data_IF_099821187642
#
_entry.id   IF_099821187642
#
_cell.length_a   1.000
_cell.length_b   1.000
_cell.length_c   1.000
_cell.angle_alpha   90.00
_cell.angle_beta   90.00
_cell.angle_gamma   90.00
#
_symmetry.space_group_name_H-M   'P 1'
#
loop_
_entity.id
_entity.type
_entity.pdbx_description
1 polymer ?
#
# COMPACT_ATOMS: atom_id res chain seq x y z
N UNK A 1 30.51 -9.22 -17.76
CA UNK A 1 31.54 -10.67 -17.73
C UNK A 1 30.76 -10.97 -15.96
N UNK A 2 31.29 -10.27 -14.86
CA UNK A 2 30.45 -10.98 -13.75
C UNK A 2 29.35 -10.94 -13.92
N UNK A 3 28.77 -9.99 -14.46
CA UNK A 3 27.19 -9.64 -13.82
C UNK A 3 26.52 -10.26 -15.16
N UNK A 4 27.16 -11.10 -16.57
CA UNK A 4 26.21 -11.54 -17.29
C UNK A 4 26.22 -12.96 -15.95
N UNK A 5 27.42 -13.81 -15.60
CA UNK A 5 27.35 -15.00 -14.99
C UNK A 5 26.79 -14.94 -13.87
N UNK A 6 26.15 -13.35 -13.38
CA UNK A 6 25.06 -13.30 -12.08
C UNK A 6 23.76 -13.34 -12.35
N UNK A 7 23.82 -12.91 -13.80
CA UNK A 7 21.85 -12.95 -14.32
C UNK A 7 21.62 -14.38 -14.62
N UNK A 8 23.02 -14.66 -15.30
CA UNK A 8 22.57 -16.29 -16.02
C UNK A 8 22.38 -17.33 -14.61
N UNK A 9 22.68 -16.95 -13.51
CA UNK A 9 22.95 -17.73 -12.74
C UNK A 9 21.00 -17.52 -12.10
N UNK A 10 20.90 -15.94 -11.65
CA UNK A 10 19.58 -15.43 -10.52
C UNK A 10 18.32 -16.20 -12.31
N UNK A 11 18.44 -15.96 -13.56
CA UNK A 11 17.42 -16.61 -14.24
C UNK A 11 17.47 -18.12 -14.29
N UNK A 12 18.16 -18.81 -13.60
CA UNK A 12 18.55 -20.21 -13.56
C UNK A 12 17.86 -20.96 -12.21
N UNK A 13 17.92 -19.91 -11.05
CA UNK A 13 17.14 -20.55 -9.86
C UNK A 13 15.78 -19.41 -9.37
N UNK A 14 15.51 -18.16 -9.94
CA UNK A 14 14.65 -17.61 -9.46
C UNK A 14 13.55 -18.06 -10.26
N UNK A 15 12.20 -18.11 -9.68
CA UNK A 15 10.93 -18.09 -10.83
C UNK A 15 10.86 -16.38 -11.56
N UNK A 16 10.77 -16.89 -13.07
CA UNK A 16 10.65 -16.01 -14.05
C UNK A 16 9.18 -15.43 -14.16
N UNK A 17 8.71 -14.80 -12.84
CA UNK A 17 7.74 -13.88 -12.47
C UNK A 17 8.07 -12.31 -12.93
N UNK A 18 8.98 -11.62 -13.61
CA UNK A 18 9.42 -10.58 -13.68
C UNK A 18 10.29 -10.50 -14.54
N UNK A 19 10.07 -9.40 -15.55
CA UNK A 19 11.10 -9.20 -16.74
C UNK A 19 12.26 -7.86 -16.09
N UNK A 20 13.36 -8.81 -15.44
CA UNK A 20 14.15 -7.57 -15.26
C UNK A 20 15.26 -7.30 -15.52
N UNK A 21 15.64 -5.75 -15.65
CA UNK A 21 16.65 -5.08 -15.92
C UNK A 21 17.93 -5.28 -15.80
N UNK A 22 18.97 -5.68 -16.73
CA UNK A 22 20.32 -6.33 -16.91
C UNK A 22 21.17 -5.35 -16.24
N UNK A 23 20.71 -5.13 -14.51
CA UNK A 23 21.64 -4.09 -13.78
C UNK A 23 21.54 -5.01 -12.54
N UNK A 24 22.92 -4.78 -11.77
CA UNK A 24 23.36 -6.08 -10.78
C UNK A 24 23.43 -4.85 -10.00
N UNK A 25 22.74 -4.17 -9.08
CA UNK A 25 22.75 -2.92 -7.81
C UNK A 25 23.13 -3.80 -7.15
N UNK A 26 24.65 -3.03 -6.22
CA UNK A 26 25.34 -3.73 -5.22
C UNK A 26 24.78 -3.14 -3.51
N UNK A 27 25.15 -1.29 -3.77
CA UNK A 27 24.99 -0.86 -2.85
C UNK A 27 23.56 0.44 -2.64
N UNK A 28 23.68 1.13 -1.72
CA UNK A 28 22.90 2.52 -1.96
C UNK A 28 23.09 3.35 -0.98
N UNK A 29 22.68 4.78 -0.99
CA UNK A 29 23.15 5.72 -0.40
C UNK A 29 22.11 7.10 -0.42
N UNK A 30 21.43 7.24 0.48
CA UNK A 30 20.27 8.23 -0.14
C UNK A 30 19.36 8.15 -0.90
N UNK A 31 19.26 8.71 -1.61
CA UNK A 31 18.55 8.64 -3.36
C UNK A 31 19.67 7.49 -4.03
N UNK A 32 20.55 7.77 -4.11
CA UNK A 32 21.81 7.31 -5.13
C UNK A 32 21.59 5.55 -5.06
N UNK A 33 21.99 4.68 -5.97
CA UNK A 33 21.79 3.25 -6.20
C UNK A 33 23.02 3.27 -7.65
N UNK A 34 24.47 2.11 -6.56
CA UNK A 34 25.28 1.71 -7.13
C UNK A 34 25.81 0.24 -7.78
N UNK A 35 25.43 0.08 -9.21
CA UNK A 35 25.74 -0.92 -9.56
C UNK A 35 27.14 -1.86 -8.92
N UNK A 36 27.42 -3.46 -9.84
CA UNK A 36 28.85 -3.82 -9.09
C UNK A 36 29.96 -3.34 -10.31
N UNK A 37 29.34 -2.64 -11.35
CA UNK A 37 30.51 -1.69 -12.29
C UNK A 37 31.33 -0.55 -11.75
N UNK A 38 30.09 -0.29 -10.55
CA UNK A 38 30.46 1.44 -9.72
C UNK A 38 29.83 2.49 -9.85
N UNK A 39 28.98 2.22 -11.38
CA UNK A 39 27.75 3.46 -11.95
C UNK A 39 26.65 3.58 -11.25
N UNK A 40 26.60 4.97 -10.68
CA UNK A 40 25.92 5.80 -9.74
C UNK A 40 24.35 6.02 -10.68
N UNK A 41 23.61 5.68 -9.99
CA UNK A 41 22.21 5.81 -10.68
C UNK A 41 21.04 6.39 -9.70
N UNK A 42 20.26 7.58 -10.38
CA UNK A 42 19.20 8.39 -9.54
C UNK A 42 17.88 7.11 -9.34
N UNK A 43 17.41 7.31 -8.51
CA UNK A 43 16.54 6.32 -7.70
C UNK A 43 14.95 7.31 -7.89
N UNK A 44 14.19 6.83 -8.79
CA UNK A 44 12.63 7.51 -8.72
C UNK A 44 12.15 6.53 -8.47
N UNK A 45 12.50 5.22 -8.07
CA UNK A 45 11.42 4.06 -8.19
C UNK A 45 11.13 3.68 -6.69
N UNK A 46 12.44 3.86 -5.60
CA UNK A 46 12.53 3.77 -3.98
C UNK A 46 12.10 2.29 -3.91
N UNK A 47 12.46 1.45 -4.74
CA UNK A 47 11.39 0.02 -4.99
C UNK A 47 10.35 -0.05 -4.74
N UNK A 48 9.81 0.28 -5.20
CA UNK A 48 8.43 0.77 -6.00
C UNK A 48 7.46 1.44 -4.29
N UNK A 49 8.37 2.41 -4.19
CA UNK A 49 7.92 3.29 -3.00
C UNK A 49 7.79 2.97 -1.82
N UNK A 50 9.07 1.90 -1.20
CA UNK A 50 9.18 1.35 -0.28
C UNK A 50 10.49 2.33 0.56
N UNK A 51 11.64 2.69 0.39
CA UNK A 51 12.50 3.50 0.49
C UNK A 51 12.72 4.69 1.04
N UNK A 52 11.35 4.87 1.61
CA UNK A 52 10.57 6.30 2.27
C UNK A 52 12.12 7.36 2.69
N UNK A 53 12.99 6.63 3.68
CA UNK A 53 14.08 6.99 4.24
C UNK A 53 15.37 7.14 3.20
N UNK A 54 14.73 6.34 2.16
CA UNK A 54 16.35 6.07 1.40
C UNK A 54 17.09 5.32 1.45
N UNK A 55 18.12 5.02 1.08
CA UNK A 55 19.30 3.91 1.38
C UNK A 55 19.76 4.36 2.83
N UNK A 56 20.35 3.30 3.48
CA UNK A 56 20.93 3.07 4.25
C UNK A 56 21.01 4.65 5.17
N UNK A 57 20.35 5.21 5.30
CA UNK A 57 20.02 5.88 6.60
C UNK A 57 20.79 5.89 8.02
N UNK A 58 21.47 6.34 8.26
CA UNK A 58 22.16 6.00 9.77
C UNK A 58 21.44 5.58 10.93
N UNK A 59 20.53 6.72 11.40
CA UNK A 59 19.88 6.41 12.62
C UNK A 59 18.53 5.73 12.49
N UNK A 60 17.92 5.32 11.13
CA UNK A 60 17.35 3.94 11.24
C UNK A 60 18.35 2.77 10.91
N UNK A 61 19.43 2.79 10.66
CA UNK A 61 20.16 1.55 10.42
C UNK A 61 20.61 0.87 11.80
N UNK A 62 21.45 2.30 12.68
CA UNK A 62 21.72 2.23 14.16
C UNK A 62 20.09 1.50 14.90
N UNK A 63 19.14 2.34 14.97
CA UNK A 63 17.76 1.16 15.40
C UNK A 63 17.65 0.54 15.02
N UNK A 64 17.89 -0.36 14.02
CA UNK A 64 17.76 -1.98 13.75
C UNK A 64 18.53 -2.82 14.20
N UNK A 65 20.10 -2.30 13.75
CA UNK A 65 20.89 -3.23 14.67
C UNK A 65 20.92 -2.82 15.97
N UNK A 66 20.83 -2.30 16.88
CA UNK A 66 20.64 -2.29 18.24
C UNK A 66 19.25 -3.20 18.60
N UNK A 67 18.39 -3.13 17.68
CA UNK A 67 16.96 -3.81 18.03
C UNK A 67 17.14 -5.54 17.71
N UNK A 68 18.28 -5.90 16.82
CA UNK A 68 18.88 -7.26 16.65
C UNK A 68 19.83 -7.71 17.83
N UNK A 69 20.45 -6.98 17.89
CA UNK A 69 21.44 -7.37 19.27
C UNK A 69 20.39 -7.31 20.62
N UNK A 70 19.21 -7.46 20.48
CA UNK A 70 18.48 -7.70 21.87
C UNK A 70 17.40 -8.68 21.45
N UNK A 71 16.52 -8.38 20.50
CA UNK A 71 15.68 -9.76 20.89
C UNK A 71 15.06 -9.54 18.83
N UNK A 72 15.21 -10.63 18.45
CA UNK A 72 14.63 -10.00 16.95
C UNK A 72 12.94 -10.90 16.52
N UNK A 73 12.59 -11.78 17.46
CA UNK A 73 11.66 -12.29 17.56
C UNK A 73 10.76 -13.08 18.64
N UNK A 74 9.59 -12.59 19.13
CA UNK A 74 8.92 -13.20 19.89
C UNK A 74 7.27 -13.74 19.17
N UNK A 75 6.77 -14.30 19.49
CA UNK A 75 5.18 -14.83 19.25
C UNK A 75 4.35 -13.65 20.00
N UNK A 76 3.58 -12.74 19.26
CA UNK A 76 2.24 -12.34 19.32
C UNK A 76 1.55 -13.08 20.99
N UNK A 77 2.08 -14.55 21.23
CA UNK A 77 1.34 -14.91 22.69
C UNK A 77 2.14 -13.47 23.65
N UNK A 78 3.34 -12.97 23.37
CA UNK A 78 4.03 -12.49 24.51
C UNK A 78 3.86 -10.68 24.27
N UNK A 79 3.79 -10.22 25.22
CA UNK A 79 4.38 -8.44 25.00
C UNK A 79 5.53 -8.27 24.66
N UNK A 80 5.80 -7.46 23.86
CA UNK A 80 7.26 -6.57 23.67
C UNK A 80 7.14 -5.10 23.32
N UNK A 81 8.11 -4.13 23.96
CA UNK A 81 8.02 -2.70 23.82
C UNK A 81 7.75 -2.51 22.12
N UNK A 82 8.73 -2.59 21.48
CA UNK A 82 9.06 -2.33 20.02
C UNK A 82 7.87 -1.68 19.49
N UNK A 83 6.98 -3.39 19.54
CA UNK A 83 5.27 -3.75 18.94
C UNK A 83 4.17 -2.53 20.12
N UNK A 84 4.51 -2.24 20.86
CA UNK A 84 3.29 -1.07 21.70
C UNK A 84 4.46 0.22 21.10
N UNK A 85 5.51 0.48 21.30
CA UNK A 85 6.26 1.77 21.01
C UNK A 85 5.65 1.94 19.56
N UNK A 86 5.86 1.41 18.33
CA UNK A 86 5.20 1.54 17.13
C UNK A 86 3.70 1.76 16.71
N UNK A 87 3.13 0.95 17.55
CA UNK A 87 1.53 0.93 17.41
C UNK A 87 1.66 2.22 18.43
N UNK A 88 1.42 2.58 19.27
CA UNK A 88 0.98 4.21 19.78
C UNK A 88 1.33 5.16 19.28
N UNK A 89 2.32 5.42 18.24
CA UNK A 89 2.94 6.40 17.37
C UNK A 89 1.88 5.69 15.97
N UNK A 90 1.86 5.04 15.61
CA UNK A 90 0.75 4.85 14.19
C UNK A 90 -0.17 5.13 14.84
N UNK A 91 -1.11 5.09 15.92
CA UNK A 91 -2.22 4.90 15.74
C UNK A 91 -2.76 6.24 16.26
N UNK A 92 -1.58 7.09 16.66
CA UNK A 92 -1.53 8.73 16.82
C UNK A 92 -1.20 9.74 15.83
N UNK A 93 -0.45 8.97 14.92
CA UNK A 93 -1.08 9.95 13.62
C UNK A 93 -2.09 9.65 12.80
N UNK A 94 -2.57 8.52 12.97
CA UNK A 94 -3.72 8.02 11.90
C UNK A 94 -4.79 8.33 12.65
N UNK A 95 -5.13 8.51 13.89
CA UNK A 95 -6.00 8.93 14.66
C UNK A 95 -7.17 7.31 14.49
N UNK A 96 -6.47 6.18 14.22
CA UNK A 96 -6.85 4.89 14.67
C UNK A 96 -7.23 4.12 15.94
N UNK A 97 -7.92 3.13 16.33
CA UNK A 97 -7.75 2.58 17.29
C UNK A 97 -6.85 1.34 17.85
N UNK A 98 -7.02 1.12 17.13
CA UNK A 98 -6.55 -0.51 16.84
C UNK A 98 -5.45 -0.96 15.83
N UNK A 99 -4.30 -1.43 16.22
CA UNK A 99 -3.29 -2.08 15.15
C UNK A 99 -2.95 -3.11 15.10
N UNK A 100 -2.90 -4.02 14.23
CA UNK A 100 -2.87 -5.41 14.13
C UNK A 100 -1.11 -5.24 13.05
N UNK A 101 -0.27 -5.74 13.29
CA UNK A 101 1.22 -6.04 12.45
C UNK A 101 1.37 -7.07 11.89
N UNK A 102 1.76 -6.82 10.29
CA UNK A 102 1.59 -7.92 9.51
C UNK A 102 3.56 -7.94 8.89
N UNK A 103 3.19 -8.94 7.83
CA UNK A 103 5.05 -8.92 7.49
C UNK A 103 4.81 -8.17 6.18
N UNK A 104 3.93 -7.88 5.23
CA UNK A 104 3.53 -7.23 3.92
C UNK A 104 2.25 -7.16 3.86
N UNK A 105 1.64 -6.06 2.75
CA UNK A 105 0.50 -5.13 2.38
C UNK A 105 -0.39 -6.15 2.11
N UNK A 106 0.20 -7.24 1.81
CA UNK A 106 -1.09 -8.36 1.08
C UNK A 106 -1.31 -8.94 2.27
N UNK A 107 -1.01 -8.93 3.04
CA UNK A 107 -1.13 -9.89 4.62
C UNK A 107 -2.40 -8.63 4.97
N UNK A 108 -2.33 -7.45 5.24
CA UNK A 108 -2.45 -6.42 5.75
C UNK A 108 -4.03 -6.26 5.06
N UNK A 109 -4.08 -6.48 3.64
CA UNK A 109 -5.42 -6.48 2.84
C UNK A 109 -5.90 -7.69 3.21
N UNK A 110 -5.68 -8.70 3.47
CA UNK A 110 -5.74 -10.21 4.03
C UNK A 110 -6.92 -9.81 5.63
N UNK A 111 -6.36 -8.97 6.39
CA UNK A 111 -6.57 -8.73 7.44
C UNK A 111 -8.15 -7.63 7.40
N UNK A 112 -7.86 -6.83 6.50
CA UNK A 112 -8.91 -5.89 6.49
C UNK A 112 -10.23 -6.36 6.01
N UNK A 113 -9.63 -7.51 4.50
CA UNK A 113 -10.66 -8.22 4.25
C UNK A 113 -11.58 -9.41 5.08
N UNK A 114 -10.84 -9.67 6.30
CA UNK A 114 -11.71 -10.36 7.41
C UNK A 114 -12.31 -9.94 8.59
N UNK A 115 -12.15 -8.89 8.93
CA UNK A 115 -12.54 -7.46 9.91
C UNK A 115 -14.12 -7.24 8.82
N UNK A 116 -13.87 -6.96 7.55
CA UNK A 116 -15.27 -6.36 6.95
C UNK A 116 -16.24 -7.51 6.95
N UNK A 117 -15.81 -8.86 6.81
CA UNK A 117 -16.53 -10.28 6.31
C UNK A 117 -16.46 -10.27 8.00
N UNK A 118 -16.31 -10.56 9.33
CA UNK A 118 -16.32 -10.75 10.67
C UNK A 118 -17.16 -9.21 11.12
N UNK A 119 -17.22 -8.24 10.29
CA UNK A 119 -18.16 -6.83 10.68
C UNK A 119 -19.85 -8.14 10.21
N UNK A 120 -19.92 -8.34 9.22
CA UNK A 120 -21.24 -8.63 8.63
C UNK A 120 -21.71 -9.71 9.36
N UNK A 121 -20.57 -11.03 9.89
CA UNK A 121 -21.47 -12.07 10.28
C UNK A 121 -21.62 -11.78 12.01
N UNK A 122 -20.99 -10.74 12.76
CA UNK A 122 -21.22 -10.68 13.70
C UNK A 122 -23.12 -9.53 13.52
N UNK A 123 -23.17 -8.80 12.66
CA UNK A 123 -24.24 -7.61 12.28
C UNK A 123 -25.51 -8.69 12.00
N UNK A 124 -25.67 -9.87 11.66
CA UNK A 124 -26.44 -11.10 11.24
C UNK A 124 -26.77 -11.72 12.36
N UNK A 125 -25.67 -11.99 13.06
CA UNK A 125 -25.92 -12.67 14.72
C UNK A 125 -27.04 -11.99 15.38
N UNK A 126 -26.89 -10.95 15.69
CA UNK A 126 -27.23 -9.43 15.98
C UNK A 126 -28.43 -9.37 16.06
N UNK A 127 -28.66 -9.82 14.53
CA UNK A 127 -30.22 -9.74 13.92
C UNK A 127 -31.14 -10.92 14.13
N UNK A 128 -30.54 -11.61 14.18
CA UNK A 128 -31.02 -13.36 14.44
C UNK A 128 -31.72 -13.70 16.17
N UNK A 129 -30.76 -13.08 17.23
CA UNK A 129 -30.98 -12.79 18.16
C UNK A 129 -30.68 -14.41 19.20
N UNK A 130 -29.84 -14.30 20.21
CA UNK A 130 -29.03 -15.14 20.88
C UNK A 130 -30.45 -16.90 21.53
N UNK A 131 -31.37 -16.55 20.53
CA UNK A 131 -32.56 -17.33 20.60
C UNK A 131 -33.11 -18.74 20.18
N UNK A 132 -31.91 -19.70 20.13
CA UNK A 132 -31.89 -20.90 19.50
C UNK A 132 -31.04 -22.03 19.84
N UNK A 133 -31.19 -22.44 20.82
CA UNK A 133 -30.67 -23.62 21.61
C UNK A 133 -32.21 -24.32 21.17
N UNK A 134 -31.95 -25.46 19.65
CA UNK A 134 -32.09 -26.62 19.38
C UNK A 134 -33.27 -25.53 18.05
N UNK A 135 -32.84 -25.06 17.28
CA UNK A 135 -33.30 -24.98 16.25
C UNK A 135 -32.54 -25.08 14.65
N UNK A 136 -33.42 -26.05 14.07
CA UNK A 136 -32.24 -26.57 12.97
C UNK A 136 -31.40 -24.87 12.41
N UNK A 137 -29.74 -25.29 12.66
CA UNK A 137 -29.15 -23.64 11.35
C UNK A 137 -29.65 -24.01 10.65
N UNK A 138 -30.90 -22.76 10.13
CA UNK A 138 -31.51 -22.59 8.62
C UNK A 138 -30.04 -22.17 7.90
N UNK A 139 -29.45 -22.59 7.16
CA UNK A 139 -28.49 -21.99 5.93
C UNK A 139 -28.41 -20.46 5.74
N UNK A 140 -27.98 -19.78 6.47
CA UNK A 140 -27.75 -18.06 6.81
C UNK A 140 -27.09 -18.28 5.91
N UNK A 141 -27.26 -17.22 4.33
CA UNK A 141 -26.20 -17.22 3.35
C UNK A 141 -25.45 -16.12 4.48
N UNK A 142 -24.36 -16.39 4.66
CA UNK A 142 -22.95 -15.72 5.40
C UNK A 142 -22.00 -14.73 4.28
N UNK A 143 -22.50 -14.81 3.39
CA UNK A 143 -21.77 -14.47 2.23
C UNK A 143 -21.74 -12.43 2.74
N UNK A 144 -20.60 -12.10 2.75
CA UNK A 144 -20.25 -10.70 2.88
C UNK A 144 -19.86 -10.28 1.99
N UNK A 145 -20.42 -9.52 0.77
CA UNK A 145 -20.38 -8.51 -0.25
C UNK A 145 -19.18 -7.88 -0.23
N UNK A 146 -17.95 -7.00 -0.94
CA UNK A 146 -17.02 -6.81 -0.98
C UNK A 146 -17.34 -5.80 -2.13
N UNK A 147 -17.27 -4.50 -2.43
CA UNK A 147 -17.20 -3.49 -3.68
C UNK A 147 -15.50 -3.17 -3.47
N UNK A 148 -14.97 -3.32 -4.40
CA UNK A 148 -13.66 -2.96 -4.97
C UNK A 148 -13.52 -2.20 -6.38
N UNK A 149 -12.72 -1.29 -6.58
CA UNK A 149 -12.16 -0.42 -7.40
C UNK A 149 -11.51 -1.38 -8.63
N UNK A 150 -12.35 -0.87 -9.99
CA UNK A 150 -11.65 -1.39 -11.15
C UNK A 150 -10.17 -0.39 -11.29
N UNK A 151 -9.29 -1.36 -11.84
CA UNK A 151 -7.69 -0.68 -12.06
C UNK A 151 -7.33 -0.69 -10.73
N UNK A 152 -7.88 -1.30 -9.26
CA UNK A 152 -7.28 -1.11 -8.20
C UNK A 152 -5.86 -2.30 -8.09
N UNK A 153 -4.85 -2.24 -7.11
CA UNK A 153 -4.10 -3.06 -6.85
C UNK A 153 -3.36 -3.17 -5.29
N UNK A 154 -4.36 -4.53 -5.02
CA UNK A 154 -4.08 -4.32 -3.13
C UNK A 154 -3.15 -5.21 -3.03
N UNK A 155 -2.75 -6.18 -4.16
CA UNK A 155 -1.42 -7.53 -3.66
C UNK A 155 -2.09 -8.42 -4.48
N UNK A 156 -1.14 -9.89 -3.81
CA UNK A 156 -0.85 -11.03 -4.77
C UNK A 156 -1.20 -12.25 -4.50
N UNK A 157 -1.61 -12.07 -3.03
CA UNK A 157 -2.15 -13.22 -1.70
C UNK A 157 -3.86 -13.62 -2.44
N UNK A 158 -4.89 -15.08 -3.15
CA UNK A 158 -5.56 -15.07 -3.24
C UNK A 158 -6.46 -14.38 -2.64
N UNK A 159 -6.84 -13.89 -1.59
CA UNK A 159 -7.51 -13.09 -0.92
C UNK A 159 -7.92 -11.32 -1.51
N UNK A 160 -6.19 -10.62 -1.25
CA UNK A 160 -6.13 -9.53 -1.77
C UNK A 160 -6.28 -9.61 -3.42
N UNK A 161 -5.66 -10.85 -3.99
CA UNK A 161 -5.96 -10.74 -5.48
C UNK A 161 -7.48 -10.43 -5.55
N UNK A 162 -8.37 -11.29 -5.18
CA UNK A 162 -10.02 -11.13 -5.07
C UNK A 162 -10.93 -9.37 -5.88
N UNK A 163 -10.08 -8.64 -4.43
CA UNK A 163 -10.29 -7.52 -4.44
C UNK A 163 -9.50 -6.73 -5.63
N UNK A 164 -8.22 -7.23 -6.28
CA UNK A 164 -7.64 -6.62 -6.95
C UNK A 164 -8.15 -6.16 -8.52
N UNK A 165 -8.76 -4.94 -8.85
CA UNK A 165 -9.30 -4.74 -10.00
C UNK A 165 -8.55 -5.09 -11.17
N UNK A 166 -7.63 -4.98 -11.78
CA UNK A 166 -6.98 -5.77 -13.01
C UNK A 166 -7.36 -7.17 -13.21
N UNK A 167 -8.46 -7.43 -14.24
CA UNK A 167 -8.51 -8.36 -14.64
C UNK A 167 -7.43 -9.32 -14.87
N UNK A 168 -6.33 -9.04 -15.53
CA UNK A 168 -4.97 -9.79 -16.14
C UNK A 168 -4.47 -10.59 -14.72
N UNK A 169 -4.03 -9.84 -13.92
CA UNK A 169 -3.53 -10.90 -12.85
C UNK A 169 -4.78 -11.68 -11.87
N UNK A 170 -5.94 -11.42 -12.36
CA UNK A 170 -7.11 -11.92 -11.46
C UNK A 170 -7.42 -13.70 -12.46
N UNK A 171 -7.59 -13.40 -13.55
CA UNK A 171 -8.00 -14.23 -14.34
C UNK A 171 -7.37 -15.65 -14.34
N UNK A 172 -6.15 -15.93 -14.59
CA UNK A 172 -5.35 -17.15 -14.74
C UNK A 172 -5.27 -17.65 -13.17
N UNK A 173 -6.14 -17.18 -11.83
CA UNK A 173 -6.51 -17.97 -10.50
C UNK A 173 -7.28 -17.92 -10.26
N UNK A 174 -8.58 -18.01 -10.76
CA UNK A 174 -10.00 -18.49 -10.72
C UNK A 174 -10.56 -19.96 -10.54
N UNK A 175 -11.39 -20.21 -9.75
CA UNK A 175 -12.07 -19.20 -8.81
C UNK A 175 -11.13 -18.17 -7.64
N UNK A 176 -11.60 -16.92 -7.20
CA UNK A 176 -11.00 -16.43 -6.51
C UNK A 176 -12.15 -16.36 -5.35
N UNK A 177 -11.95 -15.41 -4.44
CA UNK A 177 -12.99 -15.19 -3.06
C UNK A 177 -14.17 -14.72 -3.56
N UNK A 178 -14.74 -15.78 -3.25
CA UNK A 178 -16.78 -14.98 -3.98
C UNK A 178 -17.20 -13.75 -2.91
N UNK A 179 -17.95 -13.11 -3.81
CA UNK A 179 -18.72 -11.66 -3.04
C UNK A 179 -18.09 -10.82 -3.44
N UNK A 180 -17.07 -10.39 -4.23
CA UNK A 180 -16.31 -9.70 -5.09
C UNK A 180 -16.84 -8.71 -6.12
N UNK A 181 -17.35 -7.22 -5.89
CA UNK A 181 -17.99 -6.85 -6.65
C UNK A 181 -17.12 -5.50 -7.22
N UNK A 182 -17.51 -5.40 -8.88
CA UNK A 182 -16.25 -4.01 -9.39
C UNK A 182 -17.05 -2.78 -9.52
N UNK A 183 -16.43 -1.82 -9.44
CA UNK A 183 -16.82 -0.37 -9.53
C UNK A 183 -15.99 0.83 -10.22
N UNK A 184 -16.49 1.34 -11.09
CA UNK A 184 -15.40 2.29 -11.83
C UNK A 184 -14.65 3.49 -10.44
N UNK A 185 -13.77 3.76 -10.57
CA UNK A 185 -13.25 4.49 -9.89
C UNK A 185 -13.33 6.37 -9.83
N UNK A 186 -13.86 7.16 -9.31
CA UNK A 186 -14.16 8.59 -9.44
C UNK A 186 -16.02 8.07 -10.14
N UNK A 187 -16.74 7.29 -9.76
CA UNK A 187 -17.98 7.01 -10.50
C UNK A 187 -18.43 6.46 -9.19
N UNK A 188 -19.51 7.26 -8.42
CA UNK A 188 -20.25 7.02 -7.46
C UNK A 188 -21.51 6.30 -7.65
N UNK A 189 -22.20 6.23 -9.04
CA UNK A 189 -23.11 6.01 -9.38
C UNK A 189 -22.96 4.44 -9.99
N UNK A 190 -21.54 3.90 -10.43
CA UNK A 190 -20.99 2.64 -10.71
C UNK A 190 -20.87 1.87 -9.24
N UNK A 191 -20.28 2.64 -8.20
CA UNK A 191 -20.74 2.34 -6.58
C UNK A 191 -22.05 1.99 -6.16
N UNK A 192 -22.85 3.09 -6.52
CA UNK A 192 -24.33 2.77 -6.11
C UNK A 192 -25.05 0.94 -7.00
N UNK A 193 -24.39 1.31 -7.66
CA UNK A 193 -25.20 0.22 -8.94
C UNK A 193 -24.31 -1.30 -8.19
N UNK A 194 -23.76 -1.52 -7.73
CA UNK A 194 -22.96 -2.62 -7.10
C UNK A 194 -23.52 -2.58 -5.49
N UNK A 195 -24.36 -1.94 -4.79
CA UNK A 195 -24.29 -2.31 -3.42
C UNK A 195 -25.61 -3.45 -3.46
N UNK A 196 -25.83 -4.15 -2.08
CA UNK A 196 -26.52 -5.22 -2.07
C UNK A 196 -26.53 -5.15 -0.89
N UNK A 197 -27.79 -5.61 -0.11
CA UNK A 197 -28.75 -6.33 0.84
C UNK A 197 -27.51 -7.07 1.46
N UNK A 198 -26.26 -7.58 0.73
CA UNK A 198 -24.91 -8.59 1.59
C UNK A 198 -24.10 -7.55 1.51
N UNK A 199 -23.95 -6.68 0.69
CA UNK A 199 -22.47 -6.09 1.12
C UNK A 199 -22.36 -5.12 2.60
N UNK A 200 -21.18 -5.65 2.57
CA UNK A 200 -20.42 -4.77 4.04
C UNK A 200 -19.24 -4.52 3.60
N UNK A 201 -18.27 -4.31 2.64
CA UNK A 201 -17.40 -2.92 2.75
C UNK A 201 -17.36 -2.82 1.34
N UNK A 202 -16.39 -1.39 1.43
CA UNK A 202 -16.02 -0.58 -0.02
C UNK A 202 -14.57 -0.62 0.45
N UNK A 203 -13.53 -1.34 -0.78
CA UNK A 203 -12.42 -1.44 -0.73
C UNK A 203 -11.48 -0.38 -1.52
N UNK A 204 -10.86 0.60 -1.57
CA UNK A 204 -10.08 1.11 -2.70
C UNK A 204 -8.85 1.79 -2.15
N UNK A 205 -8.01 2.12 -2.75
CA UNK A 205 -6.92 3.02 -2.16
C UNK A 205 -7.24 4.81 -3.06
N UNK A 206 -6.64 5.14 -2.37
CA UNK A 206 -6.67 6.68 -2.05
C UNK A 206 -6.26 7.64 -3.28
N UNK A 207 -5.39 6.98 -3.97
CA UNK A 207 -4.39 7.14 -4.66
C UNK A 207 -4.40 6.02 -5.72
N UNK A 208 -4.92 5.78 -6.81
CA UNK A 208 -4.27 4.49 -7.53
C UNK A 208 -3.32 4.26 -7.70
N UNK A 209 -1.59 3.30 -7.28
CA UNK A 209 -0.95 3.60 -7.99
C UNK A 209 -0.17 2.64 -8.65
N UNK A 210 -0.50 1.56 -8.83
CA UNK A 210 -0.53 0.53 -10.08
C UNK A 210 -1.50 0.62 -11.35
N UNK A 211 -2.97 1.44 -11.04
CA UNK A 211 -3.66 2.02 -11.99
C UNK A 211 -3.40 2.77 -12.80
N UNK A 212 -1.91 4.00 -12.21
CA UNK A 212 -2.05 4.63 -13.21
C UNK A 212 -1.94 6.28 -12.47
N UNK A 213 -1.90 6.16 -11.28
CA UNK A 213 -1.68 7.52 -10.45
C UNK A 213 -2.83 8.01 -10.53
N UNK A 214 -4.11 7.53 -10.75
CA UNK A 214 -5.46 8.22 -10.29
C UNK A 214 -5.84 8.54 -9.02
N UNK A 215 -5.72 9.89 -8.13
CA UNK A 215 -6.00 10.12 -6.96
C UNK A 215 -7.51 10.32 -7.42
N UNK A 216 -8.35 10.03 -6.01
CA UNK A 216 -9.69 10.23 -5.69
C UNK A 216 -10.03 11.65 -6.03
N UNK A 217 -10.99 11.95 -6.51
CA UNK A 217 -12.09 13.16 -6.21
C UNK A 217 -12.16 13.31 -5.14
N UNK A 218 -12.57 15.00 -4.28
CA UNK A 218 -13.13 14.87 -3.14
C UNK A 218 -14.25 14.53 -2.84
N UNK A 219 -15.01 15.33 -3.92
CA UNK A 219 -16.71 14.81 -4.49
C UNK A 219 -16.67 13.21 -4.08
N UNK A 220 -16.10 12.29 -4.68
CA UNK A 220 -15.82 11.25 -5.03
C UNK A 220 -15.78 10.04 -3.37
N UNK A 221 -14.45 10.82 -2.68
CA UNK A 221 -14.74 10.06 -1.75
C UNK A 221 -15.31 10.55 -0.12
N UNK A 222 -15.98 11.88 -0.71
CA UNK A 222 -17.04 12.16 0.54
C UNK A 222 -18.38 11.20 0.46
N UNK A 223 -18.51 11.07 -1.03
CA UNK A 223 -19.67 10.60 -1.47
C UNK A 223 -19.51 8.70 -1.42
N UNK A 224 -18.48 8.16 -1.33
CA UNK A 224 -17.93 7.09 -1.06
C UNK A 224 -18.10 6.93 0.53
N UNK A 225 -17.97 7.69 1.65
CA UNK A 225 -18.01 7.56 2.76
C UNK A 225 -19.65 7.56 3.28
N UNK A 226 -19.93 8.63 2.73
CA UNK A 226 -21.29 8.84 2.70
C UNK A 226 -22.43 7.25 2.73
N UNK A 227 -22.37 7.02 1.69
CA UNK A 227 -22.67 5.88 0.99
C UNK A 227 -22.58 4.79 2.26
N UNK A 228 -21.55 4.35 2.82
CA UNK A 228 -21.30 3.81 3.44
C UNK A 228 -21.56 3.77 4.85
N UNK A 229 -21.93 5.27 5.03
CA UNK A 229 -22.66 6.02 6.48
C UNK A 229 -23.91 5.10 6.70
N UNK A 230 -24.50 5.80 5.10
CA UNK A 230 -26.12 5.44 5.25
C UNK A 230 -26.43 3.70 4.84
N UNK A 231 -25.86 2.98 4.51
CA UNK A 231 -25.57 1.46 3.95
C UNK A 231 -25.14 1.02 5.05
N UNK A 232 -24.44 1.48 6.24
CA UNK A 232 -24.06 0.91 7.29
C UNK A 232 -23.00 -0.33 7.01
N UNK A 233 -21.74 -0.10 6.07
CA UNK A 233 -20.65 -0.36 5.28
C UNK A 233 -19.64 0.04 5.44
N UNK A 234 -18.70 -0.88 5.83
CA UNK A 234 -17.27 -0.62 6.50
C UNK A 234 -16.52 0.28 5.20
N UNK A 235 -15.70 1.28 5.62
CA UNK A 235 -14.88 1.71 4.66
C UNK A 235 -13.59 1.30 4.63
N UNK A 236 -12.67 0.49 3.52
CA UNK A 236 -11.43 0.34 3.62
C UNK A 236 -10.62 1.21 2.95
N UNK A 237 -9.65 1.91 3.20
CA UNK A 237 -8.43 2.64 2.46
C UNK A 237 -7.52 2.10 2.42
N UNK A 238 -6.93 1.83 1.10
CA UNK A 238 -5.61 1.18 1.09
C UNK A 238 -4.25 2.05 1.12
N UNK A 239 -3.96 2.23 1.94
CA UNK A 239 -2.18 3.89 2.25
C UNK A 239 -1.17 2.78 1.98
N UNK A 240 -1.46 1.53 1.58
CA UNK A 240 0.02 0.19 1.16
C UNK A 240 0.69 2.08 0.62
N UNK A 241 0.61 2.12 -0.62
CA UNK A 241 1.63 2.83 -1.23
C UNK A 241 1.04 4.57 -1.68
N UNK A 242 0.09 5.10 -1.52
CA UNK A 242 0.02 6.60 -0.86
C UNK A 242 -0.25 7.09 0.20
N UNK A 243 0.22 6.39 0.99
CA UNK A 243 0.13 6.95 2.54
C UNK A 243 1.87 6.78 3.44
N UNK A 244 1.89 7.16 4.50
CA UNK A 244 3.01 7.00 4.57
C UNK A 244 3.94 8.24 4.47
N UNK A 245 3.60 9.36 4.59
CA UNK A 245 4.46 10.65 3.84
C UNK A 245 3.94 11.11 2.63
N UNK A 246 4.04 9.94 1.55
CA UNK A 246 4.24 9.90 0.09
C UNK A 246 3.06 11.10 -0.74
N UNK A 247 1.89 11.26 -0.56
CA UNK A 247 1.08 12.53 -1.32
C UNK A 247 1.06 13.69 -0.22
N UNK A 248 2.36 13.79 0.73
CA UNK A 248 2.21 15.05 1.24
C UNK A 248 1.46 15.74 2.56
N UNK A 249 0.87 14.41 2.94
CA UNK A 249 -0.24 13.99 4.12
C UNK A 249 0.59 12.67 4.44
N UNK A 250 0.50 12.32 6.18
CA UNK A 250 0.60 10.98 6.40
C UNK A 250 0.15 9.98 5.97
N UNK A 251 -0.93 10.66 5.97
CA UNK A 251 -2.16 9.37 5.23
C UNK A 251 -2.64 9.89 4.13
N UNK A 252 -2.85 9.95 2.74
CA UNK A 252 -3.71 10.53 1.71
C UNK A 252 -5.23 11.24 1.97
N UNK A 253 -5.87 10.26 2.54
CA UNK A 253 -7.38 10.78 2.89
C UNK A 253 -7.25 11.74 3.87
N UNK A 254 -6.38 11.94 4.67
CA UNK A 254 -6.57 13.40 5.62
C UNK A 254 -6.17 14.27 4.87
N UNK A 255 -6.07 14.58 3.87
CA UNK A 255 -5.96 15.37 2.83
C UNK A 255 -7.55 16.15 2.72
N UNK A 256 -8.59 14.61 2.57
CA UNK A 256 -9.79 15.25 2.35
C UNK A 256 -11.03 14.90 3.76
N UNK A 257 -10.36 14.89 4.49
CA UNK A 257 -11.04 14.73 5.98
C UNK A 257 -12.52 13.73 5.97
N UNK A 258 -11.72 12.63 4.92
CA UNK A 258 -12.20 11.29 5.22
C UNK A 258 -11.75 10.16 5.76
N UNK A 259 -12.22 9.74 7.06
CA UNK A 259 -11.72 9.07 8.36
C UNK A 259 -12.28 7.52 7.31
N UNK A 260 -11.34 6.44 7.27
CA UNK A 260 -12.16 5.33 6.83
C UNK A 260 -12.21 4.41 8.29
N UNK A 261 -12.63 3.13 8.30
CA UNK A 261 -13.54 2.80 9.18
C UNK A 261 -12.01 1.69 9.75
N UNK A 262 -11.33 0.96 8.50
CA UNK A 262 -10.30 0.26 8.31
C UNK A 262 -9.30 0.82 7.43
N UNK A 263 -8.18 0.76 7.77
CA UNK A 263 -6.82 1.13 7.02
C UNK A 263 -5.80 0.41 7.05
N UNK A 264 -5.23 0.30 5.42
CA UNK A 264 -3.51 -0.81 5.44
C UNK A 264 -2.59 0.13 5.43
N UNK A 265 -0.89 -0.29 5.41
CA UNK A 265 -0.22 0.45 5.22
C UNK A 265 0.74 -0.30 5.62
N UNK A 266 1.90 -0.55 4.57
CA UNK A 266 3.04 -1.08 4.59
C UNK A 266 4.28 -0.10 3.75
N UNK A 267 5.33 -1.00 3.16
CA UNK A 267 5.71 -0.17 2.47
C UNK A 267 7.03 0.74 3.02
N UNK A 268 6.77 2.19 3.09
CA UNK A 268 7.63 2.97 3.87
C UNK A 268 7.61 3.14 5.59
N UNK A 269 6.62 2.34 6.09
CA UNK A 269 6.85 2.14 7.33
C UNK A 269 7.77 1.25 7.89
N UNK A 270 8.23 0.15 6.84
CA UNK A 270 9.68 -0.29 7.49
C UNK A 270 10.74 -0.15 6.42
N UNK A 271 10.38 1.23 5.63
CA UNK A 271 11.60 1.64 4.73
C UNK A 271 13.12 0.17 4.13
N UNK A 272 12.14 -1.18 3.61
CA UNK A 272 12.62 -1.91 3.36
C UNK A 272 13.02 -3.33 4.67
N UNK A 273 12.43 -2.67 5.72
CA UNK A 273 12.26 -4.15 6.43
C UNK A 273 10.95 -4.53 6.13
N UNK A 274 10.80 -6.32 5.93
CA UNK A 274 9.22 -6.26 5.68
C UNK A 274 8.33 -6.44 6.74
N UNK A 275 7.03 -5.49 6.53
CA UNK A 275 6.15 -5.20 7.68
C UNK A 275 4.63 -4.54 6.85
N UNK A 276 3.41 -4.74 7.49
CA UNK A 276 2.44 -4.24 7.48
C UNK A 276 1.80 -3.82 8.49
N UNK A 277 0.94 -3.21 8.55
CA UNK A 277 -0.31 -3.48 9.47
C UNK A 277 -1.68 -3.01 8.74
N UNK A 278 -2.58 -3.27 9.56
CA UNK A 278 -4.11 -3.12 9.39
C UNK A 278 -4.63 -2.49 10.79
N UNK A 279 -5.20 -1.39 10.43
CA UNK A 279 -5.62 -0.47 11.71
C UNK A 279 -7.47 -0.50 11.22
N UNK A 280 -7.50 0.06 12.43
CA UNK A 280 -9.43 -0.22 12.63
C UNK A 280 -9.60 1.16 13.67
N UNK A 281 -11.33 1.14 13.53
CA UNK A 281 -11.36 2.49 14.12
C UNK A 281 -12.64 1.77 14.56
N UNK A 282 -13.89 2.30 15.84
CA UNK A 282 -14.69 2.30 16.10
C UNK A 282 -15.76 0.73 16.07
N UNK A 283 -16.91 0.56 14.96
CA UNK A 283 -17.14 -0.75 15.06
C UNK A 283 -16.49 -2.25 14.29
N UNK A 284 -15.05 -1.32 13.33
CA UNK A 284 -14.76 -2.12 13.14
C UNK A 284 -13.14 -2.94 13.83
N UNK A 285 -12.98 -1.90 14.41
CA UNK A 285 -12.32 -2.24 15.55
C UNK A 285 -12.46 -3.31 16.86
N UNK A 286 -13.78 -3.08 16.65
CA UNK A 286 -14.84 -3.86 17.65
C UNK A 286 -14.95 -5.54 16.87
N UNK A 287 -14.86 -5.69 15.34
CA UNK A 287 -15.64 -6.82 15.27
C UNK A 287 -14.57 -8.46 15.31
N UNK A 288 -13.58 -7.98 15.65
CA UNK A 288 -12.28 -9.07 15.35
C UNK A 288 -12.58 -9.72 17.23
N UNK A 289 -12.60 -11.18 17.09
CA UNK A 289 -12.44 -11.36 18.95
C UNK A 289 -10.80 -12.11 19.20
N UNK A 290 -10.24 -12.79 19.97
CA UNK A 290 -8.71 -13.50 20.17
C UNK A 290 -9.65 -14.76 19.49
N UNK A 291 -8.53 -15.44 18.01
CA UNK A 291 -8.89 -16.65 17.35
C UNK A 291 -8.98 -16.23 16.03
N UNK A 292 -9.55 -15.47 15.40
CA UNK A 292 -9.93 -15.25 14.50
C UNK A 292 -9.25 -14.73 13.26
N UNK A 293 -7.92 -14.12 13.87
CA UNK A 293 -6.74 -13.81 12.78
C UNK A 293 -5.17 -13.94 14.02
N UNK A 294 -4.25 -14.45 13.28
CA UNK A 294 -2.81 -14.56 13.33
C UNK A 294 -1.28 -14.29 12.95
N UNK A 295 -0.58 -14.08 12.85
CA UNK A 295 0.70 -14.26 12.33
C UNK A 295 2.05 -14.61 13.11
N UNK A 296 2.74 -15.73 12.58
CA UNK A 296 4.01 -16.07 13.15
C UNK A 296 4.60 -14.96 13.29
N UNK A 297 5.64 -13.78 12.13
CA UNK A 297 6.23 -13.19 12.60
C UNK A 297 5.64 -11.76 12.21
N UNK A 298 4.69 -11.76 12.15
CA UNK A 298 3.89 -9.95 12.48
C UNK A 298 4.33 -9.46 12.96
N UNK A 299 4.56 -8.18 13.59
CA UNK A 299 4.66 -7.80 15.11
C UNK A 299 6.15 -7.93 15.86
N UNK A 300 6.88 -8.06 14.98
CA UNK A 300 7.93 -8.97 16.12
C UNK A 300 8.78 -7.85 16.56
N UNK A 301 9.58 -7.88 17.46
CA UNK A 301 10.45 -7.16 18.15
C UNK A 301 11.54 -5.69 16.94
N UNK A 302 11.89 -6.84 16.13
CA UNK A 302 13.02 -6.78 14.68
C UNK A 302 12.32 -5.55 14.33
N UNK A 303 10.90 -5.64 13.41
CA UNK A 303 10.29 -5.38 12.46
C UNK A 303 9.35 -3.88 13.17
N UNK A 304 9.01 -4.00 14.23
CA UNK A 304 8.33 -2.94 15.06
C UNK A 304 9.30 -1.96 15.39
N UNK A 305 10.24 -2.37 15.85
CA UNK A 305 11.65 -1.12 16.28
C UNK A 305 12.30 -0.54 14.76
N UNK A 306 11.84 -1.46 13.69
CA UNK A 306 11.79 -0.62 12.56
C UNK A 306 11.01 0.36 12.21
N UNK A 307 9.72 0.16 12.09
CA UNK A 307 9.25 0.90 11.73
C UNK A 307 8.90 2.26 12.92
N UNK A 308 8.72 1.64 14.45
CA UNK A 308 9.26 2.88 15.36
C UNK A 308 10.16 3.77 15.07
N UNK A 309 11.49 3.38 14.21
CA UNK A 309 12.52 4.57 13.68
C UNK A 309 12.12 4.99 12.54
N UNK A 310 11.42 5.06 12.06
CA UNK A 310 10.58 5.29 10.64
C UNK A 310 9.78 6.38 11.54
N UNK A 311 8.54 6.37 12.18
CA UNK A 311 7.75 7.12 12.55
C UNK A 311 9.09 8.58 13.37
N UNK A 312 9.87 8.14 13.90
CA UNK A 312 10.39 9.03 14.79
C UNK A 312 10.96 9.76 14.12
N UNK A 313 11.63 9.31 13.11
CA UNK A 313 12.62 10.21 11.83
C UNK A 313 11.43 10.87 11.10
N UNK A 314 10.66 10.50 10.83
CA UNK A 314 9.57 11.41 9.90
C UNK A 314 9.11 12.41 10.84
N UNK A 315 8.39 12.29 12.17
CA UNK A 315 8.25 13.37 13.01
C UNK A 315 9.48 14.59 13.37
N UNK A 316 10.42 13.81 13.60
CA UNK A 316 11.90 14.71 13.81
C UNK A 316 12.27 15.52 12.52
N UNK A 317 12.29 14.90 11.33
CA UNK A 317 12.95 15.82 9.74
C UNK A 317 11.76 16.03 9.13
N UNK A 318 10.43 16.64 9.98
CA UNK A 318 9.03 17.15 9.32
C UNK A 318 9.07 16.55 7.85
N UNK A 319 9.84 15.07 7.95
CA UNK A 319 9.53 14.48 6.11
C UNK A 319 8.08 14.70 5.09
N UNK A 320 7.02 14.80 5.75
CA UNK A 320 5.31 15.04 5.44
C UNK A 320 5.61 16.36 4.49
N UNK A 321 6.48 17.89 5.61
CA UNK A 321 6.31 18.91 5.05
C UNK A 321 7.35 19.32 3.72
N UNK A 322 8.59 18.20 4.21
CA UNK A 322 9.75 17.87 3.07
C UNK A 322 8.67 17.47 1.75
N UNK A 323 7.75 16.78 1.65
CA UNK A 323 7.28 16.10 0.74
C UNK A 323 6.43 17.11 0.13
N UNK A 324 5.51 17.79 0.62
CA UNK A 324 4.68 18.85 0.38
C UNK A 324 5.45 20.10 -0.55
N UNK A 325 6.40 20.59 -0.20
CA UNK A 325 7.39 21.69 -0.78
C UNK A 325 8.09 20.41 -2.26
N UNK A 326 8.60 19.76 -2.00
CA UNK A 326 9.52 18.71 -3.02
C UNK A 326 8.20 18.24 -4.35
N UNK A 327 7.55 17.90 -4.21
CA UNK A 327 6.57 17.23 -4.43
C UNK A 327 5.62 18.37 -4.98
N UNK A 328 5.77 19.60 -4.77
CA UNK A 328 5.12 20.72 -5.84
C UNK A 328 6.12 21.25 -6.45
N UNK A 329 7.68 21.43 -6.71
CA UNK A 329 8.33 21.25 -7.07
C UNK A 329 8.82 20.53 -8.23
N UNK A 330 8.67 18.99 -8.32
CA UNK A 330 8.49 18.06 -9.14
C UNK A 330 7.23 18.13 -9.61
N UNK A 331 5.89 18.57 -9.09
CA UNK A 331 4.93 18.67 -9.86
C UNK A 331 5.02 19.58 -10.78
N UNK A 332 5.94 20.57 -10.84
CA UNK A 332 6.17 21.93 -11.87
C UNK A 332 6.90 21.31 -13.05
N UNK A 333 8.01 20.59 -12.90
CA UNK A 333 9.06 20.11 -13.51
C UNK A 333 8.52 19.10 -14.38
N UNK A 334 7.53 18.31 -13.74
CA UNK A 334 6.94 16.96 -14.96
C UNK A 334 5.41 17.84 -15.77
N UNK A 335 4.78 18.73 -15.63
CA UNK A 335 4.00 19.42 -15.95
C UNK A 335 4.82 20.57 -17.35
N UNK A 336 5.69 21.00 -16.97
CA UNK A 336 6.38 21.45 -17.73
C UNK A 336 7.16 20.62 -19.40
N UNK A 337 7.00 19.49 -18.90
CA UNK A 337 7.35 18.11 -19.72
C UNK A 337 6.41 17.88 -20.83
N UNK A 338 4.88 18.08 -19.80
CA UNK A 338 3.87 17.44 -20.69
C UNK A 338 3.81 18.83 -21.44
N UNK A 339 3.95 19.81 -21.01
CA UNK A 339 3.91 21.30 -22.28
C UNK A 339 4.88 21.58 -23.34
N UNK A 340 6.23 20.59 -22.83
CA UNK A 340 6.85 20.88 -24.23
C UNK A 340 6.77 19.69 -25.15
N UNK A 341 6.38 18.64 -24.88
CA UNK A 341 6.84 17.27 -25.43
C UNK A 341 5.45 16.78 -25.39
N UNK A 342 4.91 16.45 -27.15
CA UNK A 342 3.33 16.07 -27.65
C UNK A 342 3.19 14.78 -27.24
N UNK A 343 3.66 13.84 -26.93
CA UNK A 343 4.55 12.62 -26.93
C UNK A 343 3.60 12.27 -25.38
N UNK A 344 3.78 13.26 -24.33
CA UNK A 344 3.14 13.65 -23.29
C UNK A 344 2.12 14.04 -23.48
N UNK A 345 0.87 13.00 -22.86
CA UNK A 345 -0.21 12.72 -23.21
C UNK A 345 -1.28 13.83 -21.72
N UNK A 346 -0.85 13.38 -20.46
CA UNK A 346 -0.97 13.93 -19.34
C UNK A 346 -0.07 13.61 -18.23
N UNK A 347 -0.60 14.63 -17.04
CA UNK A 347 0.48 14.51 -15.97
C UNK A 347 -0.77 14.92 -14.66
N UNK A 348 -0.28 13.97 -13.74
CA UNK A 348 -1.51 13.62 -12.27
C UNK A 348 -0.57 12.97 -11.34
N UNK A 349 -1.25 13.38 -10.07
CA UNK A 349 -0.52 12.92 -8.67
C UNK A 349 -0.17 14.01 -7.62
N UNK A 350 0.17 14.16 -6.36
CA UNK A 350 0.10 14.89 -5.36
C UNK A 350 1.54 14.64 -4.46
N UNK A 351 2.25 15.72 -3.99
CA UNK A 351 3.42 14.82 -2.89
C UNK A 351 4.50 14.61 -4.15
N UNK A 352 5.15 13.52 -4.02
CA UNK A 352 6.22 12.17 -4.24
C UNK A 352 5.39 11.34 -4.78
N UNK A 353 4.40 11.13 -5.20
CA UNK A 353 3.45 10.01 -5.61
C UNK A 353 3.14 11.06 -6.75
N UNK A 354 3.64 10.89 -8.35
CA UNK A 354 3.30 11.45 -9.40
C UNK A 354 3.17 10.66 -10.67
N UNK A 355 2.90 10.87 -11.82
CA UNK A 355 2.76 10.13 -13.09
C UNK A 355 2.62 10.75 -14.37
N UNK A 356 3.14 10.23 -15.44
CA UNK A 356 3.32 11.04 -16.81
C UNK A 356 2.71 9.86 -17.92
N UNK A 357 1.42 10.53 -18.00
CA UNK A 357 0.82 9.76 -19.00
C UNK A 357 1.18 10.03 -20.74
N UNK A 358 1.87 8.44 -21.13
CA UNK A 358 2.12 8.51 -22.42
C UNK A 358 1.40 8.12 -23.61
N UNK A 359 1.37 9.07 -25.46
CA UNK A 359 0.60 8.28 -26.14
C UNK A 359 1.24 7.17 -26.80
N UNK A 360 2.72 6.59 -26.31
CA UNK A 360 3.16 5.33 -26.86
C UNK A 360 3.96 4.35 -25.29
N UNK A 361 3.88 3.44 -25.43
CA UNK A 361 4.47 2.44 -24.79
C UNK A 361 5.41 2.57 -24.11
N UNK A 362 5.64 2.99 -22.81
CA UNK A 362 6.75 3.68 -21.55
C UNK A 362 7.98 2.68 -21.61
N UNK A 363 7.41 1.22 -21.59
CA UNK A 363 9.27 0.31 -21.52
C UNK A 363 10.25 0.78 -22.31
N UNK A 364 10.21 1.15 -23.60
CA UNK A 364 11.48 1.56 -23.92
C UNK A 364 12.38 2.95 -23.32
N UNK A 365 11.80 3.84 -23.11
CA UNK A 365 11.78 5.06 -22.50
C UNK A 365 12.53 4.34 -20.62
N UNK A 366 11.48 3.94 -20.28
CA UNK A 366 12.14 3.37 -18.96
C UNK A 366 13.87 3.00 -18.77
N UNK A 367 13.89 1.38 -20.17
CA UNK A 367 14.76 1.02 -19.99
C UNK A 367 16.08 1.77 -20.31
N UNK A 368 15.54 2.78 -21.13
CA UNK A 368 16.66 3.99 -21.93
C UNK A 368 17.39 4.87 -20.91
N UNK A 369 15.72 5.28 -19.79
CA UNK A 369 16.75 5.88 -18.80
C UNK A 369 17.47 4.88 -17.57
N UNK A 370 17.25 4.33 -17.66
CA UNK A 370 17.72 3.02 -16.57
C UNK A 370 19.58 3.00 -17.60
N UNK A 371 19.63 2.56 -18.27
CA UNK A 371 20.79 2.03 -18.95
C UNK A 371 21.52 3.07 -19.79
N UNK A 372 21.15 4.36 -20.45
CA UNK A 372 22.05 5.19 -20.73
C UNK A 372 22.11 6.65 -20.12
N UNK A 373 20.99 6.67 -18.79
CA UNK A 373 21.38 8.11 -18.26
C UNK A 373 21.38 7.76 -16.57
N UNK A 374 21.38 6.27 -16.40
CA UNK A 374 21.31 5.66 -14.97
C UNK A 374 20.12 6.62 -14.21
N UNK A 375 18.94 6.71 -14.48
CA UNK A 375 18.04 7.23 -13.68
C UNK A 375 17.17 6.11 -13.54
N UNK A 376 16.77 5.19 -12.51
CA UNK A 376 15.85 4.38 -11.89
C UNK A 376 14.21 5.17 -12.18
N UNK A 377 13.62 4.51 -13.03
CA UNK A 377 12.43 4.51 -13.46
C UNK A 377 11.45 3.19 -13.52
N UNK A 378 10.04 3.71 -12.66
CA UNK A 378 9.62 2.56 -12.87
C UNK A 378 7.70 2.60 -13.65
N UNK A 379 7.42 2.01 -14.62
CA UNK A 379 5.94 2.32 -15.15
C UNK A 379 4.50 1.93 -14.48
N UNK A 380 3.53 2.41 -14.50
CA UNK A 380 2.29 1.84 -13.84
C UNK A 380 1.45 1.61 -15.32
N UNK A 381 1.49 0.33 -14.85
CA UNK A 381 0.27 0.29 -16.98
C UNK A 381 1.75 0.09 -17.94
N UNK A 382 0.98 0.27 -19.49
CA UNK A 382 1.80 -0.06 -19.86
C UNK A 382 2.05 1.57 -21.06
N UNK A 383 1.78 2.71 -20.20
CA UNK A 383 1.94 4.16 -21.01
C UNK A 383 2.23 4.99 -19.80
N UNK A 384 2.31 5.18 -18.55
CA UNK A 384 2.69 5.96 -17.58
C UNK A 384 3.80 5.54 -16.94
N UNK A 385 5.09 6.37 -16.68
CA UNK A 385 6.42 6.44 -16.04
C UNK A 385 5.75 7.01 -14.56
N UNK A 386 5.89 6.46 -13.22
CA UNK A 386 5.57 6.41 -12.20
C UNK A 386 7.05 7.05 -11.68
N UNK A 387 6.62 8.18 -10.86
CA UNK A 387 7.65 8.79 -10.08
C UNK A 387 7.63 8.80 -8.48
N UNK A 388 8.02 8.10 -7.54
CA UNK A 388 8.16 7.73 -6.43
C UNK A 388 9.80 7.39 -5.46
N UNK A 389 10.30 8.97 -5.44
CA UNK A 389 11.00 8.35 -5.08
C UNK A 389 11.27 8.37 -3.67
N UNK A 390 12.39 8.11 -3.19
CA UNK A 390 12.63 8.55 -1.32
C UNK A 390 12.24 9.56 -1.44
N UNK A 391 11.42 9.81 -0.10
CA UNK A 391 10.77 11.12 0.66
C UNK A 391 11.93 12.42 0.66
N UNK A 392 13.44 11.85 1.10
CA UNK A 392 13.87 12.70 1.31
C UNK A 392 15.10 13.24 0.17
N UNK A 393 14.36 13.60 -1.19
CA UNK A 393 15.23 13.29 -2.19
C UNK A 393 14.88 15.16 -2.52
N UNK A 394 15.96 16.11 -2.99
CA UNK A 394 15.77 17.07 -2.80
C UNK A 394 16.00 17.63 -4.46
N UNK A 395 15.87 19.33 -4.61
CA UNK A 395 15.42 20.30 -5.77
C UNK A 395 16.87 19.62 -6.63
#
# INVERSE_FOLDING_TARGET
MADEKMIDRAEHVLYKTYNRFPVVFDHGKGVTLWDTEGNEYLDFGAGIAVMGLGYCDEEYTNAVKAQMDKLTHISNLFYNQPSVDAGEKLLKVSGMDKVFFTNSGTEAIEGALKIAKRYHYNKLHETMGDGCDGCEEKEVDMTGEIIAMNHSFHGRSLGALSVTGNAHYRTPFNPLIPGVRFADFNDLESIKAQITDKTCAIIMETIQGEGGIYPATEEFLKGVRALCDEHDLLLILDEIQCGMGRSGEMFAWQKYGVKPDVMTVAKSLGNGVPIGAFLACGKAAAAMVPGDHGTTYGGNPLVTAAADAVLDIFEKRHIVDHVKEIGAYLYEKLEGLKDKYEVVKDHRGTGLIQGLEFTVPVGPIVSKALLEQKLVLISAGANIIRFVPPLIIEK
#
